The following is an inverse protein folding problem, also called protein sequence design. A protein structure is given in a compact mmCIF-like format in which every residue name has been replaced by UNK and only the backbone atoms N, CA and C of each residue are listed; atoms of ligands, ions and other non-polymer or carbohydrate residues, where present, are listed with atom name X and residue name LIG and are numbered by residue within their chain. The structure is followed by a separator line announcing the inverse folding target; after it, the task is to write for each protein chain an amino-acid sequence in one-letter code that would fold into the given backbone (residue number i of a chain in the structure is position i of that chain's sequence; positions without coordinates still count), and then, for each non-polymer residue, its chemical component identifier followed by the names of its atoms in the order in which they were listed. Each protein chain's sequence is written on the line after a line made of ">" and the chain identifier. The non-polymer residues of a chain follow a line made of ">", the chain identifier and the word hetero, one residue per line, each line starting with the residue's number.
data_IF_225938673840
#
_entry.id   IF_225938673840
#
_cell.length_a   1.000
_cell.length_b   1.000
_cell.length_c   1.000
_cell.angle_alpha   90.00
_cell.angle_beta   90.00
_cell.angle_gamma   90.00
#
_symmetry.space_group_name_H-M   'P 1'
#
loop_
_entity.id
_entity.type
_entity.pdbx_description
1 polymer ?
#
# COMPACT_ATOMS: atom_id res chain seq x y z
N UNK A 1 15.03 10.17 -9.29
CA UNK A 1 14.68 10.07 -8.21
C UNK A 1 12.96 9.27 -7.60
N UNK A 2 12.57 7.93 -7.87
CA UNK A 2 11.73 7.55 -7.82
C UNK A 2 10.73 8.04 -7.12
N UNK A 3 8.89 8.14 -7.64
CA UNK A 3 8.38 8.95 -6.04
C UNK A 3 8.20 7.69 -5.59
N UNK A 4 8.42 7.93 -3.97
CA UNK A 4 7.26 7.17 -3.07
C UNK A 4 5.93 7.27 -3.18
N UNK A 5 5.13 6.81 -4.43
CA UNK A 5 3.80 6.25 -3.99
C UNK A 5 4.15 5.01 -3.51
N UNK A 6 3.57 4.72 -2.07
CA UNK A 6 3.81 3.33 -1.32
C UNK A 6 4.28 2.37 -2.07
N UNK A 7 5.27 1.51 -1.81
CA UNK A 7 6.13 0.68 -1.98
C UNK A 7 5.57 -0.64 -3.02
N UNK A 8 4.81 -0.52 -3.67
CA UNK A 8 3.99 -1.14 -4.57
C UNK A 8 4.88 -2.02 -5.62
N UNK A 9 5.91 -1.86 -5.70
CA UNK A 9 7.22 -2.61 -6.51
C UNK A 9 7.73 -3.88 -5.99
N UNK A 10 7.86 -3.55 -4.72
CA UNK A 10 8.64 -5.19 -4.12
C UNK A 10 6.66 -5.63 -3.23
N UNK A 11 5.65 -5.18 -3.39
CA UNK A 11 4.63 -6.17 -2.85
C UNK A 11 3.91 -7.10 -3.82
N UNK A 12 4.80 -8.35 -2.99
CA UNK A 12 3.80 -9.85 -3.79
C UNK A 12 2.32 -9.59 -3.66
N UNK A 13 1.87 -10.20 -4.52
CA UNK A 13 0.11 -9.87 -4.34
C UNK A 13 -0.56 -11.03 -3.63
N UNK A 14 0.13 -12.26 -3.88
CA UNK A 14 0.43 -13.12 -3.19
C UNK A 14 0.30 -13.59 -2.11
N UNK A 15 1.26 -12.57 -1.37
CA UNK A 15 1.54 -12.52 0.27
C UNK A 15 0.51 -11.69 0.76
N UNK A 16 0.02 -10.67 -0.03
CA UNK A 16 -0.96 -9.87 0.39
C UNK A 16 -2.21 -10.45 0.26
N UNK A 17 -3.51 -11.06 -0.22
CA UNK A 17 -4.47 -11.87 -0.48
C UNK A 17 -4.27 -13.29 0.05
N UNK A 18 -4.48 -13.12 1.40
CA UNK A 18 -4.50 -14.82 2.18
C UNK A 18 -5.66 -14.70 2.27
N UNK A 19 -6.96 -13.98 1.51
CA UNK A 19 -8.31 -14.82 2.00
C UNK A 19 -8.96 -15.47 1.65
N UNK A 20 -7.71 -16.64 0.56
CA UNK A 20 -8.55 -17.90 -0.17
C UNK A 20 -7.81 -19.27 0.50
N UNK A 21 -7.05 -19.00 1.14
CA UNK A 21 -5.98 -20.29 1.70
C UNK A 21 -4.68 -19.53 2.23
N UNK A 22 -4.28 -19.75 3.74
CA UNK A 22 -3.40 -20.08 4.42
C UNK A 22 -2.73 -21.29 4.61
N UNK A 23 -3.38 -22.39 3.82
CA UNK A 23 -3.05 -23.97 4.50
C UNK A 23 -3.71 -24.10 5.49
N UNK A 24 -3.54 -25.52 6.08
CA UNK A 24 -4.12 -25.80 7.09
C UNK A 24 -3.95 -25.20 8.55
N UNK A 25 -2.67 -24.99 8.51
CA UNK A 25 -1.80 -24.48 9.47
C UNK A 25 -1.51 -25.28 10.81
N UNK A 26 -0.51 -25.24 11.79
CA UNK A 26 -0.35 -25.87 12.63
C UNK A 26 -1.08 -24.84 14.15
N UNK A 27 -1.86 -25.99 14.82
CA UNK A 27 -2.75 -25.30 16.03
C UNK A 27 -2.15 -25.70 16.90
N UNK A 28 -2.08 -24.79 18.17
CA UNK A 28 -1.49 -24.98 19.31
C UNK A 28 -2.46 -24.11 20.22
N UNK A 29 -3.68 -24.73 21.28
CA UNK A 29 -4.53 -24.09 21.87
C UNK A 29 -4.64 -22.90 21.10
N UNK A 30 -4.93 -21.72 21.56
CA UNK A 30 -5.58 -20.42 20.57
C UNK A 30 -5.11 -20.39 19.62
N UNK A 31 -3.91 -20.52 19.25
CA UNK A 31 -3.43 -19.92 18.03
C UNK A 31 -3.43 -20.66 17.34
N UNK A 32 -3.12 -20.24 15.73
CA UNK A 32 -2.32 -20.96 15.08
C UNK A 32 -1.43 -20.65 13.86
N UNK A 33 -0.78 -21.50 13.83
CA UNK A 33 1.11 -20.78 12.87
C UNK A 33 1.14 -21.50 11.62
N UNK A 34 1.06 -20.69 10.94
CA UNK A 34 0.90 -20.57 9.39
C UNK A 34 2.59 -20.40 8.41
N UNK A 35 3.30 -21.23 8.89
CA UNK A 35 4.63 -21.34 7.98
C UNK A 35 4.70 -21.07 6.44
N UNK A 36 5.42 -20.15 5.57
CA UNK A 36 5.25 -20.37 4.28
C UNK A 36 6.46 -19.88 3.74
N UNK A 37 6.59 -20.28 2.20
CA UNK A 37 7.60 -20.16 1.52
C UNK A 37 7.40 -20.03 -0.31
N UNK A 38 7.69 -19.07 -0.70
CA UNK A 38 7.29 -18.51 -1.94
C UNK A 38 8.79 -18.55 -2.61
N UNK A 39 9.02 -18.65 -4.60
CA UNK A 39 9.80 -18.29 -4.62
C UNK A 39 9.34 -17.76 -6.33
N UNK A 40 9.89 -16.69 -6.93
CA UNK A 40 10.23 -16.13 -8.22
C UNK A 40 10.80 -16.07 -8.88
N UNK A 41 10.83 -15.74 -10.66
CA UNK A 41 12.00 -15.81 -11.14
C UNK A 41 11.03 -15.01 -12.45
N UNK A 42 12.11 -14.34 -12.64
CA UNK A 42 11.26 -13.20 -13.41
C UNK A 42 12.30 -12.23 -14.53
N UNK A 43 11.68 -11.58 -15.03
CA UNK A 43 12.03 -10.19 -16.08
C UNK A 43 12.01 -8.88 -15.68
N UNK A 44 12.83 -8.03 -15.86
CA UNK A 44 12.54 -6.31 -15.49
C UNK A 44 13.46 -5.67 -16.01
N UNK A 45 12.92 -5.19 -17.01
CA UNK A 45 13.31 -4.45 -18.00
C UNK A 45 14.33 -2.92 -17.85
N UNK A 46 13.62 -2.22 -16.86
CA UNK A 46 14.22 -1.55 -16.36
C UNK A 46 14.77 -1.08 -14.80
N UNK A 47 15.44 -1.48 -13.94
CA UNK A 47 15.77 -2.11 -12.52
C UNK A 47 15.71 -0.63 -12.20
N UNK A 48 17.09 0.21 -12.53
CA UNK A 48 17.26 1.34 -11.98
C UNK A 48 16.39 2.66 -12.64
N UNK A 49 15.28 2.65 -13.24
CA UNK A 49 14.30 3.59 -13.69
C UNK A 49 14.91 4.66 -14.52
N UNK A 50 16.12 4.18 -15.01
CA UNK A 50 16.48 5.36 -16.11
C UNK A 50 15.48 5.83 -17.36
N UNK A 51 15.81 7.01 -17.62
CA UNK A 51 15.17 7.33 -18.98
C UNK A 51 15.40 6.24 -20.16
N UNK A 52 14.30 6.86 -20.95
CA UNK A 52 14.59 5.33 -22.27
C UNK A 52 15.59 6.08 -23.16
N UNK A 53 16.15 7.22 -23.09
CA UNK A 53 17.50 7.96 -23.55
C UNK A 53 18.80 7.73 -23.16
N UNK A 54 18.89 7.37 -21.51
CA UNK A 54 19.76 6.95 -20.68
C UNK A 54 20.09 5.26 -20.55
N UNK A 55 19.93 4.47 -21.65
CA UNK A 55 20.36 2.89 -22.02
C UNK A 55 19.65 2.29 -20.39
N UNK A 56 18.25 2.14 -20.70
CA UNK A 56 17.66 1.27 -19.46
C UNK A 56 18.34 -0.30 -19.01
N UNK A 57 18.32 -0.32 -17.87
CA UNK A 57 18.93 -1.59 -17.21
C UNK A 57 18.13 -2.51 -17.36
N UNK A 58 18.28 -4.23 -18.27
CA UNK A 58 17.43 -4.72 -18.19
C UNK A 58 18.03 -6.18 -17.41
N UNK A 59 17.39 -6.65 -16.59
CA UNK A 59 17.68 -7.63 -15.35
C UNK A 59 16.80 -9.04 -15.71
N UNK A 60 17.24 -10.12 -15.13
CA UNK A 60 16.92 -11.09 -14.48
C UNK A 60 16.82 -10.83 -13.08
N UNK A 61 15.37 -11.37 -12.40
CA UNK A 61 15.73 -11.56 -11.00
C UNK A 61 15.14 -12.70 -9.79
N UNK A 62 15.85 -12.62 -9.30
CA UNK A 62 15.17 -14.23 -8.82
C UNK A 62 15.06 -13.89 -7.14
N UNK A 63 13.81 -14.48 -6.73
CA UNK A 63 13.65 -13.78 -5.49
C UNK A 63 12.73 -14.97 -4.47
N UNK A 64 12.82 -14.47 -3.46
CA UNK A 64 13.12 -16.48 -2.54
C UNK A 64 12.42 -15.37 -1.02
N UNK A 65 11.14 -15.96 -0.51
CA UNK A 65 10.50 -15.18 0.54
C UNK A 65 9.61 -16.51 1.33
N UNK A 66 10.78 -16.87 2.00
CA UNK A 66 10.17 -17.03 3.99
C UNK A 66 9.20 -16.51 4.24
N UNK A 67 7.91 -17.08 5.27
CA UNK A 67 7.08 -16.34 5.75
C UNK A 67 6.79 -17.11 6.92
N UNK A 68 6.20 -16.44 7.78
CA UNK A 68 5.40 -16.99 8.88
C UNK A 68 4.60 -16.25 9.35
N UNK A 69 3.27 -16.49 9.58
CA UNK A 69 2.18 -16.02 10.81
C UNK A 69 1.56 -16.75 11.63
N UNK A 70 1.32 -16.02 12.70
CA UNK A 70 0.33 -16.45 14.06
C UNK A 70 -0.44 -15.61 14.42
N UNK A 71 -1.68 -16.34 14.57
CA UNK A 71 -2.97 -15.64 15.06
C UNK A 71 -3.93 -16.11 15.77
N UNK A 72 -4.74 -15.93 16.82
CA UNK A 72 -5.62 -16.27 16.94
C UNK A 72 -6.31 -17.25 15.96
N UNK A 73 -7.13 -18.50 16.71
CA UNK A 73 -7.83 -19.38 15.94
C UNK A 73 -9.24 -18.19 15.68
N UNK A 74 -9.55 -18.47 14.22
CA UNK A 74 -10.78 -17.82 13.62
C UNK A 74 -11.91 -18.42 14.36
N UNK A 75 -13.28 -17.79 14.71
CA UNK A 75 -14.28 -17.97 15.06
C UNK A 75 -14.68 -19.18 14.71
N UNK A 76 -15.05 -19.08 13.45
CA UNK A 76 -15.64 -20.15 12.18
C UNK A 76 -14.90 -21.39 12.90
N UNK A 77 -13.25 -21.95 13.07
CA UNK A 77 -12.98 -22.86 13.53
C UNK A 77 -13.06 -23.23 14.79
N UNK A 78 -13.48 -22.46 15.70
CA UNK A 78 -13.88 -22.41 17.23
C UNK A 78 -15.55 -23.31 17.40
N UNK A 79 -16.46 -22.41 16.34
CA UNK A 79 -18.01 -22.60 16.43
C UNK A 79 -17.76 -23.98 15.87
N UNK A 80 -16.91 -24.55 14.66
CA UNK A 80 -16.69 -26.13 14.17
C UNK A 80 -17.17 -26.92 15.76
N UNK A 81 -16.40 -26.81 16.55
CA UNK A 81 -16.33 -27.49 17.82
C UNK A 81 -16.87 -27.30 18.62
N UNK A 82 -17.25 -26.64 19.06
CA UNK A 82 -18.39 -26.54 20.78
C UNK A 82 -19.85 -25.30 20.32
N UNK A 83 -20.00 -25.55 19.44
CA UNK A 83 -21.58 -24.59 18.83
C UNK A 83 -21.44 -23.92 19.55
N UNK A 84 -21.97 -22.26 19.19
CA UNK A 84 -21.90 -20.89 19.31
C UNK A 84 -20.66 -20.44 20.81
N UNK A 85 -19.42 -20.20 20.10
CA UNK A 85 -18.63 -20.04 21.00
C UNK A 85 -18.80 -18.22 20.99
N UNK A 86 -18.30 -18.22 22.29
CA UNK A 86 -18.15 -16.34 22.46
C UNK A 86 -16.85 -15.87 21.49
N UNK A 87 -17.39 -14.35 21.24
CA UNK A 87 -16.04 -14.25 20.54
C UNK A 87 -15.12 -14.44 21.11
N UNK A 88 -13.75 -13.88 21.35
CA UNK A 88 -12.58 -13.95 21.99
C UNK A 88 -12.87 -12.33 22.31
N UNK A 89 -12.18 -12.52 23.46
CA UNK A 89 -11.83 -10.66 24.27
C UNK A 89 -10.72 -10.16 23.50
N UNK A 90 -9.78 -10.99 23.13
CA UNK A 90 -8.19 -10.71 22.33
C UNK A 90 -8.64 -11.37 21.19
N UNK A 91 -8.43 -10.70 19.76
CA UNK A 91 -7.86 -10.98 18.73
C UNK A 91 -6.33 -11.04 18.31
N UNK A 92 -5.55 -11.70 18.15
CA UNK A 92 -3.92 -11.23 18.04
C UNK A 92 -3.67 -11.54 16.68
N UNK A 93 -2.63 -11.55 15.78
CA UNK A 93 -2.33 -11.43 14.28
C UNK A 93 -0.29 -11.04 14.27
N UNK A 94 0.38 -11.77 14.18
CA UNK A 94 1.34 -11.43 13.81
C UNK A 94 2.09 -11.96 12.67
N UNK A 95 2.59 -11.50 11.47
CA UNK A 95 3.07 -12.08 10.41
C UNK A 95 4.56 -11.06 10.38
N UNK A 96 6.01 -12.33 9.65
CA UNK A 96 7.10 -11.80 9.38
C UNK A 96 7.75 -12.43 7.76
N UNK A 97 7.77 -11.68 6.51
CA UNK A 97 8.38 -12.34 5.76
C UNK A 97 9.79 -11.98 5.58
N UNK A 98 10.61 -12.34 4.88
CA UNK A 98 11.94 -11.50 4.45
C UNK A 98 12.38 -12.12 3.15
N UNK A 99 12.68 -11.17 1.95
CA UNK A 99 12.43 -11.71 0.54
C UNK A 99 14.31 -11.22 0.04
N UNK A 100 14.70 -12.52 0.02
CA UNK A 100 16.05 -12.33 -0.92
C UNK A 100 16.30 -11.95 -2.04
N UNK A 101 16.58 -11.09 -2.81
CA UNK A 101 16.81 -10.62 -4.32
C UNK A 101 18.12 -11.20 -4.71
N UNK A 102 18.36 -12.05 -5.62
CA UNK A 102 19.39 -12.06 -6.39
C UNK A 102 18.82 -11.51 -7.90
N UNK A 103 20.26 -10.80 -8.46
CA UNK A 103 20.45 -9.78 -9.84
C UNK A 103 21.04 -10.72 -10.63
N UNK A 104 21.07 -11.08 -12.06
CA UNK A 104 21.53 -11.40 -13.17
C UNK A 104 21.70 -10.50 -14.54
N UNK A 105 22.37 -9.67 -14.77
CA UNK A 105 22.47 -8.63 -15.59
C UNK A 105 22.72 -8.90 -17.25
N UNK A 106 21.84 -8.55 -17.60
CA UNK A 106 21.64 -8.58 -19.23
C UNK A 106 22.11 -8.50 -19.99
N UNK A 107 23.42 -7.26 -19.89
CA UNK A 107 23.71 -6.39 -20.53
C UNK A 107 25.77 -6.86 -19.39
N UNK A 108 26.50 -6.72 -19.59
CA UNK A 108 27.57 -6.52 -19.32
C UNK A 108 27.89 -5.35 -19.02
N UNK A 109 27.82 -4.10 -19.50
CA UNK A 109 28.24 -2.90 -18.67
C UNK A 109 27.52 -2.86 -17.19
N UNK A 110 26.39 -2.99 -17.13
CA UNK A 110 25.44 -3.43 -16.07
C UNK A 110 25.74 -4.25 -14.88
N UNK A 111 26.92 -4.92 -14.96
CA UNK A 111 26.95 -6.34 -14.42
C UNK A 111 27.48 -5.82 -12.65
N UNK A 112 27.92 -5.42 -12.41
CA UNK A 112 28.99 -4.66 -11.31
C UNK A 112 27.52 -3.99 -10.75
N UNK A 113 26.92 -2.73 -11.22
CA UNK A 113 25.68 -2.27 -10.69
C UNK A 113 24.61 -3.08 -10.50
N UNK A 114 24.52 -4.43 -10.85
CA UNK A 114 23.41 -5.25 -10.46
C UNK A 114 24.44 -6.00 -8.84
N UNK A 115 25.17 -6.38 -9.00
CA UNK A 115 26.05 -7.36 -8.10
C UNK A 115 26.00 -6.57 -6.63
N UNK A 116 26.00 -5.58 -6.71
CA UNK A 116 25.29 -4.30 -5.41
C UNK A 116 24.23 -4.37 -5.21
N UNK A 117 23.67 -4.44 -5.88
CA UNK A 117 22.03 -4.70 -5.63
C UNK A 117 21.34 -5.87 -4.58
N UNK A 118 21.85 -6.67 -4.60
CA UNK A 118 21.64 -7.80 -3.61
C UNK A 118 21.34 -7.57 -2.60
N UNK A 119 20.23 -8.32 -2.04
CA UNK A 119 19.52 -7.20 -0.97
C UNK A 119 18.60 -7.88 -0.38
N UNK A 120 17.76 -7.69 1.01
CA UNK A 120 16.67 -8.78 1.86
C UNK A 120 15.92 -7.93 2.17
N UNK A 121 14.84 -7.61 1.31
CA UNK A 121 13.52 -7.12 1.71
C UNK A 121 12.82 -7.37 2.81
N UNK A 122 12.13 -7.37 3.58
CA UNK A 122 11.35 -7.51 4.57
C UNK A 122 10.10 -7.17 5.34
N UNK A 123 9.32 -7.84 5.69
CA UNK A 123 7.97 -6.57 6.23
C UNK A 123 7.91 -7.80 7.38
N UNK A 124 7.16 -7.03 9.04
CA UNK A 124 6.65 -7.23 9.54
C UNK A 124 5.29 -6.46 10.13
N UNK A 125 4.51 -7.21 10.69
CA UNK A 125 3.09 -6.65 10.88
C UNK A 125 2.53 -7.91 11.98
N UNK A 126 1.98 -6.48 13.05
CA UNK A 126 1.41 -6.90 14.56
C UNK A 126 -0.11 -6.10 14.91
N UNK A 127 -1.21 -7.14 14.98
CA UNK A 127 -2.22 -6.56 15.28
C UNK A 127 -2.69 -7.52 16.58
N UNK A 128 -3.79 -6.51 17.06
CA UNK A 128 -4.34 -6.91 18.48
C UNK A 128 -5.04 -6.10 18.24
N UNK A 129 -6.48 -7.26 18.66
CA UNK A 129 -7.91 -6.23 18.88
C UNK A 129 -8.14 -6.65 20.23
N UNK A 130 -8.30 -5.72 20.97
CA UNK A 130 -8.95 -5.98 22.26
C UNK A 130 -10.90 -5.63 22.50
N UNK A 131 -11.71 -6.72 22.80
CA UNK A 131 -12.84 -6.53 23.29
C UNK A 131 -13.60 -6.21 21.91
N UNK A 132 -13.19 -7.18 20.69
CA UNK A 132 -13.98 -7.36 19.38
C UNK A 132 -15.67 -7.35 19.49
N UNK A 133 -16.02 -6.44 18.62
CA UNK A 133 -17.77 -6.63 18.45
C UNK A 133 -18.20 -6.32 19.84
N UNK A 134 -17.45 -5.54 21.24
CA UNK A 134 -18.27 -5.28 22.41
C UNK A 134 -18.44 -4.03 21.96
N UNK A 135 -19.43 -2.83 22.34
CA UNK A 135 -19.76 -1.02 22.18
C UNK A 135 -18.58 -0.71 22.33
N UNK A 136 -17.43 -0.97 23.07
CA UNK A 136 -15.93 -0.33 23.32
C UNK A 136 -14.75 -1.24 22.95
N UNK A 137 -14.50 -1.24 21.80
CA UNK A 137 -13.02 -2.02 21.16
C UNK A 137 -11.74 -1.26 20.82
N UNK A 138 -10.88 -1.89 21.35
CA UNK A 138 -9.30 -1.51 21.30
C UNK A 138 -8.57 -1.76 20.26
N UNK A 139 -7.71 -1.26 19.40
CA UNK A 139 -7.26 -1.86 18.69
C UNK A 139 -5.90 -1.37 18.76
N UNK A 140 -4.86 -1.88 19.20
CA UNK A 140 -2.88 -2.08 18.62
C UNK A 140 -2.61 -2.36 17.15
N UNK A 141 -1.57 -2.10 16.59
CA UNK A 141 -0.83 -2.29 15.60
C UNK A 141 0.49 -2.00 15.01
N UNK A 142 1.33 -2.80 14.81
CA UNK A 142 2.90 -1.85 14.34
C UNK A 142 3.21 -2.70 13.19
N UNK A 143 3.74 -2.27 11.97
CA UNK A 143 4.15 -2.45 11.23
C UNK A 143 5.65 -2.17 10.70
N UNK A 144 5.91 -2.79 10.28
CA UNK A 144 7.95 -2.66 9.73
C UNK A 144 7.98 -3.11 8.50
N UNK A 145 8.56 -2.39 7.49
CA UNK A 145 8.89 -2.41 6.09
C UNK A 145 10.28 -1.80 5.78
N UNK A 146 10.79 -2.79 5.57
CA UNK A 146 12.43 -2.53 4.67
C UNK A 146 12.07 -2.49 3.06
N UNK A 147 12.13 -1.84 2.62
CA UNK A 147 12.41 -1.15 1.28
C UNK A 147 13.60 -1.79 0.38
N UNK A 148 13.89 -2.02 -0.35
CA UNK A 148 14.80 -2.08 -1.34
C UNK A 148 14.54 -2.11 -2.65
N UNK A 149 15.02 0.06 -3.01
CA UNK A 149 14.61 0.11 -4.29
C UNK A 149 15.52 0.67 -5.06
N UNK A 150 16.24 0.78 -6.32
CA UNK A 150 17.31 1.53 -6.68
C UNK A 150 16.92 2.46 -6.96
N UNK A 151 18.01 3.68 -7.32
CA UNK A 151 17.81 5.08 -7.69
C UNK A 151 18.32 5.11 -8.97
N UNK A 152 18.01 6.35 -9.81
CA UNK A 152 18.28 6.53 -11.03
C UNK A 152 20.14 6.37 -11.10
N UNK A 153 20.74 6.81 -10.03
CA UNK A 153 22.36 6.70 -9.51
C UNK A 153 22.59 5.01 -9.46
N UNK A 154 23.08 4.32 -10.02
CA UNK A 154 23.48 3.21 -9.65
C UNK A 154 24.64 3.09 -8.40
N UNK A 155 25.22 4.48 -8.30
CA UNK A 155 26.19 4.69 -6.51
C UNK A 155 25.24 4.46 -5.81
N UNK A 156 24.02 4.66 -5.99
CA UNK A 156 23.50 5.20 -4.51
C UNK A 156 22.02 4.18 -4.25
N UNK A 157 21.18 4.15 -3.37
CA UNK A 157 19.97 2.99 -3.26
C UNK A 157 19.07 3.83 -2.54
N UNK A 158 18.23 3.60 -2.89
CA UNK A 158 16.62 4.08 -2.24
C UNK A 158 16.20 3.18 -1.13
N UNK A 159 16.71 2.58 -0.32
CA UNK A 159 16.68 1.33 0.48
C UNK A 159 16.20 2.64 1.41
N UNK A 160 14.63 1.96 2.38
CA UNK A 160 14.61 2.40 3.91
C UNK A 160 13.69 1.16 4.66
N UNK A 161 14.14 1.77 5.87
CA UNK A 161 13.17 1.60 6.39
C UNK A 161 11.88 2.27 7.06
N UNK A 162 10.76 1.56 6.99
CA UNK A 162 9.37 2.23 7.28
C UNK A 162 8.83 1.75 8.59
N UNK A 163 8.66 2.20 9.71
CA UNK A 163 7.83 1.47 10.52
C UNK A 163 6.71 2.51 11.19
N UNK A 164 5.34 1.82 11.15
CA UNK A 164 4.30 2.54 11.99
C UNK A 164 3.89 1.49 13.11
N UNK A 165 3.72 2.51 14.08
CA UNK A 165 2.82 2.22 15.26
C UNK A 165 1.42 2.89 15.93
N UNK A 166 0.60 2.17 16.38
CA UNK A 166 -0.58 3.00 16.24
C UNK A 166 -1.41 1.85 17.11
N UNK A 167 -2.20 2.95 17.94
CA UNK A 167 -3.21 2.51 18.37
C UNK A 167 -4.18 3.02 18.24
N UNK A 168 -6.11 2.57 18.55
CA UNK A 168 -7.21 2.87 18.51
C UNK A 168 -8.36 2.68 19.25
N UNK A 169 -9.21 3.45 19.54
CA UNK A 169 -10.30 3.38 20.29
C UNK A 169 -11.80 3.48 19.71
N UNK A 170 -12.89 2.18 19.43
CA UNK A 170 -13.60 2.11 19.09
C UNK A 170 -15.04 2.14 19.23
N UNK A 171 -15.92 3.68 19.11
CA UNK A 171 -17.33 3.05 20.11
C UNK A 171 -18.40 3.03 18.75
N UNK A 172 -19.15 1.78 19.32
CA UNK A 172 -20.14 1.00 18.55
C UNK A 172 -21.01 0.60 19.45
N UNK A 173 -21.86 2.25 19.71
CA UNK A 173 -22.87 1.44 20.61
C UNK A 173 -24.02 1.09 20.15
N UNK A 174 -24.81 -0.34 20.12
CA UNK A 174 -25.87 -0.87 20.11
C UNK A 174 -26.08 -1.47 18.12
N UNK A 175 -26.46 -2.64 17.81
CA UNK A 175 -26.52 -3.39 16.62
C UNK A 175 -25.55 -2.62 15.15
N UNK A 176 -24.67 -1.87 15.31
CA UNK A 176 -23.55 -1.75 14.19
C UNK A 176 -24.69 -0.65 13.50
N UNK A 177 -25.27 0.15 13.99
CA UNK A 177 -26.02 1.76 12.83
C UNK A 177 -25.07 2.99 12.92
N UNK A 178 -24.00 2.75 14.09
CA UNK A 178 -23.15 3.82 14.78
C UNK A 178 -21.90 3.22 14.92
N UNK A 179 -20.91 3.48 14.82
CA UNK A 179 -19.44 3.37 14.54
C UNK A 179 -18.62 4.69 14.74
N UNK A 180 -17.78 4.79 16.14
CA UNK A 180 -16.47 5.80 15.79
C UNK A 180 -15.44 5.47 16.04
N UNK A 181 -14.50 5.56 15.77
CA UNK A 181 -12.90 5.54 15.98
C UNK A 181 -12.29 6.77 16.01
N UNK A 182 -11.50 6.86 16.94
CA UNK A 182 -10.23 7.57 17.60
C UNK A 182 -8.78 6.97 17.28
N UNK A 183 -7.79 7.53 16.48
CA UNK A 183 -6.43 6.85 16.55
C UNK A 183 -5.49 7.67 16.81
N UNK A 184 -4.55 6.99 17.13
CA UNK A 184 -2.98 7.68 16.70
C UNK A 184 -2.21 6.49 16.24
N UNK A 185 -1.04 7.51 15.29
CA UNK A 185 -0.18 6.66 14.69
C UNK A 185 1.42 7.57 14.75
N UNK A 186 2.36 6.46 15.11
CA UNK A 186 3.71 7.25 14.79
C UNK A 186 4.24 6.33 13.77
N UNK A 187 5.15 7.09 12.91
CA UNK A 187 5.58 6.61 11.95
C UNK A 187 7.08 7.11 11.75
N UNK A 188 7.93 6.30 11.30
CA UNK A 188 9.03 6.16 10.90
C UNK A 188 9.49 6.23 9.79
N UNK A 189 10.31 7.01 8.57
CA UNK A 189 11.01 6.50 7.35
C UNK A 189 12.35 6.78 7.44
N UNK A 190 13.14 5.93 7.69
CA UNK A 190 14.43 6.30 7.39
C UNK A 190 15.18 5.62 6.30
N UNK A 191 15.94 6.70 5.99
CA UNK A 191 16.89 6.62 4.61
C UNK A 191 18.20 5.10 4.88
N UNK A 192 18.69 4.23 4.17
CA UNK A 192 20.25 3.76 4.67
C UNK A 192 21.28 4.30 3.88
N UNK A 193 20.86 5.40 2.83
CA UNK A 193 22.32 5.36 1.97
C UNK A 193 22.08 7.01 2.27
N UNK A 194 23.47 7.35 2.69
CA UNK A 194 23.95 8.68 3.14
C UNK A 194 23.35 9.83 2.48
N UNK A 195 23.39 9.54 0.95
CA UNK A 195 22.69 10.82 0.30
C UNK A 195 21.52 11.03 0.45
N UNK A 196 20.97 10.09 1.08
CA UNK A 196 19.02 10.25 0.95
C UNK A 196 18.88 10.38 2.37
N UNK A 197 19.71 10.04 3.75
CA UNK A 197 19.44 10.05 4.71
C UNK A 197 18.81 11.73 5.18
N UNK A 198 18.78 12.85 4.69
CA UNK A 198 18.13 13.73 5.20
C UNK A 198 16.67 14.08 4.88
N UNK A 199 15.87 13.01 4.14
CA UNK A 199 14.46 12.65 4.07
C UNK A 199 13.83 11.97 5.02
N UNK A 200 14.56 11.42 5.64
CA UNK A 200 14.36 10.78 6.86
C UNK A 200 13.63 11.26 7.81
N UNK A 201 11.88 10.94 8.38
CA UNK A 201 11.48 11.75 8.96
C UNK A 201 10.54 11.02 10.06
N UNK A 202 9.83 11.30 10.91
CA UNK A 202 8.53 11.05 11.80
C UNK A 202 7.35 11.60 11.40
N UNK A 203 6.70 10.59 12.03
CA UNK A 203 5.29 11.72 11.63
C UNK A 203 4.49 11.36 12.70
N UNK A 204 3.81 12.07 13.54
CA UNK A 204 2.80 11.65 14.45
C UNK A 204 1.49 11.75 13.70
N UNK A 205 0.01 11.03 13.77
CA UNK A 205 -1.20 10.93 13.00
C UNK A 205 -2.07 10.87 13.87
N UNK A 206 -2.64 11.47 14.79
CA UNK A 206 -4.06 11.69 14.81
C UNK A 206 -5.49 11.53 14.04
N UNK A 207 -6.08 10.33 13.98
CA UNK A 207 -7.17 10.38 12.96
C UNK A 207 -8.84 9.89 13.90
N UNK A 208 -9.33 10.55 13.03
CA UNK A 208 -10.95 10.00 13.43
C UNK A 208 -11.73 9.75 12.03
N UNK A 209 -12.64 8.74 12.37
CA UNK A 209 -13.23 8.32 11.48
C UNK A 209 -14.85 7.38 12.56
N UNK A 210 -15.80 8.38 11.47
CA UNK A 210 -17.18 7.35 12.00
C UNK A 210 -17.97 7.01 10.39
N UNK A 211 -18.70 6.09 10.96
CA UNK A 211 -20.05 5.82 9.88
C UNK A 211 -21.18 5.44 10.95
N UNK A 212 -22.08 6.28 10.20
CA UNK A 212 -23.39 6.04 10.82
C UNK A 212 -24.41 5.87 9.22
N UNK A 213 -24.86 4.28 9.59
CA UNK A 213 -25.68 3.63 9.04
C UNK A 213 -27.50 3.96 8.95
N UNK A 214 -27.39 5.01 8.40
CA UNK A 214 -29.41 5.30 8.36
C UNK A 214 -30.30 4.67 7.39
N UNK A 215 -29.82 3.54 6.60
CA UNK A 215 -30.45 2.84 6.02
C UNK A 215 -29.54 1.59 5.87
N UNK A 216 -30.09 0.34 5.87
CA UNK A 216 -29.72 -1.12 5.94
C UNK A 216 -28.79 -1.31 4.94
N UNK A 217 -28.42 -0.20 3.91
CA UNK A 217 -27.77 -0.96 2.90
C UNK A 217 -26.27 0.85 2.62
N UNK A 218 -26.77 1.30 3.37
CA UNK A 218 -26.74 2.77 3.02
C UNK A 218 -25.77 3.84 4.54
N UNK A 219 -24.57 4.18 4.41
CA UNK A 219 -23.71 4.83 5.48
C UNK A 219 -23.18 5.95 5.11
N UNK A 220 -23.43 7.05 5.77
CA UNK A 220 -22.46 8.76 6.12
C UNK A 220 -21.33 7.88 6.53
N UNK A 221 -20.16 8.20 5.91
CA UNK A 221 -19.03 8.45 6.80
C UNK A 221 -18.30 9.60 6.77
N UNK A 222 -17.56 9.52 7.65
CA UNK A 222 -16.74 10.91 8.23
C UNK A 222 -14.84 10.22 8.57
N UNK A 223 -14.19 10.92 7.63
CA UNK A 223 -12.80 10.68 8.18
C UNK A 223 -12.03 11.99 8.04
N UNK A 224 -11.36 12.14 9.43
CA UNK A 224 -10.28 13.50 9.76
C UNK A 224 -8.89 12.95 9.98
N UNK A 225 -8.43 13.46 10.10
CA UNK A 225 -7.06 13.23 10.14
C UNK A 225 -5.86 14.70 10.48
N UNK A 226 -5.18 14.67 11.52
CA UNK A 226 -3.78 15.64 11.81
C UNK A 226 -2.70 15.01 11.48
N UNK A 227 -1.84 15.19 10.75
CA UNK A 227 -0.46 14.81 10.85
C UNK A 227 0.52 15.75 11.00
N UNK A 228 1.20 15.60 11.94
CA UNK A 228 2.90 16.53 12.29
C UNK A 228 3.94 15.48 11.43
N UNK A 229 4.34 15.80 11.00
CA UNK A 229 5.85 15.22 10.05
C UNK A 229 6.56 16.04 10.08
N UNK A 230 7.79 15.58 10.43
CA UNK A 230 9.48 16.68 10.98
C UNK A 230 10.30 15.66 10.41
N UNK A 231 11.40 16.43 10.10
CA UNK A 231 12.66 16.03 9.32
C UNK A 231 13.81 16.07 10.39
N UNK A 232 14.06 15.24 10.81
CA UNK A 232 15.35 15.26 12.06
C UNK A 232 16.96 15.41 11.52
N UNK A 233 17.26 15.68 10.28
CA UNK A 233 18.30 15.15 9.45
C UNK A 233 18.81 16.19 9.07
N UNK A 234 19.05 17.17 9.44
CA UNK A 234 19.57 18.39 8.86
C UNK A 234 19.22 19.06 7.40
N UNK A 235 18.33 19.99 7.89
CA UNK A 235 17.38 20.67 6.27
C UNK A 235 18.11 20.89 5.48
N UNK A 236 19.60 21.05 5.32
CA UNK A 236 20.12 21.03 3.87
C UNK A 236 20.05 20.46 2.66
N UNK A 237 18.93 19.98 2.35
CA UNK A 237 18.24 19.79 1.42
C UNK A 237 16.75 20.66 1.10
N UNK A 238 16.75 21.64 1.88
CA UNK A 238 15.23 22.40 1.96
C UNK A 238 14.33 21.44 2.31
N UNK A 239 14.04 20.41 2.51
CA UNK A 239 12.75 19.91 3.35
C UNK A 239 11.97 20.14 4.21
N UNK A 240 11.12 20.74 4.14
CA UNK A 240 10.62 21.17 5.46
C UNK A 240 9.44 20.39 6.38
N UNK A 241 9.69 20.86 7.62
CA UNK A 241 8.52 20.10 8.12
C UNK A 241 6.81 20.93 7.85
N UNK A 242 5.88 19.75 8.26
CA UNK A 242 4.51 19.94 7.69
C UNK A 242 3.73 19.26 8.85
N UNK A 243 2.54 20.02 8.52
CA UNK A 243 1.30 19.50 9.14
C UNK A 243 0.05 19.20 8.58
N UNK A 244 0.13 18.15 7.67
CA UNK A 244 -0.72 17.96 6.51
C UNK A 244 -2.50 17.60 7.58
N UNK A 245 -3.60 18.28 7.24
CA UNK A 245 -4.88 17.94 7.70
C UNK A 245 -6.00 17.58 6.35
N UNK A 246 -6.32 16.92 6.80
CA UNK A 246 -7.19 16.42 5.75
C UNK A 246 -9.13 15.66 6.58
N UNK A 247 -9.89 16.36 5.73
CA UNK A 247 -11.15 16.12 6.38
C UNK A 247 -12.06 15.49 5.63
N UNK A 248 -12.88 15.12 5.43
CA UNK A 248 -13.54 14.05 4.29
C UNK A 248 -15.01 13.67 5.04
N UNK A 249 -16.26 14.28 4.16
CA UNK A 249 -17.58 13.48 4.57
C UNK A 249 -18.07 12.58 2.96
N UNK A 250 -18.86 11.63 3.38
CA UNK A 250 -19.23 10.73 2.11
C UNK A 250 -20.47 10.19 2.20
N UNK A 251 -20.32 9.07 1.13
CA UNK A 251 -21.76 8.49 1.31
C UNK A 251 -21.20 7.23 1.13
N UNK A 252 -21.33 6.22 1.45
CA UNK A 252 -21.33 4.35 1.56
C UNK A 252 -22.13 3.51 0.86
N UNK A 253 -22.63 2.93 -0.09
CA UNK A 253 -24.00 2.13 -0.22
C UNK A 253 -24.30 1.69 -0.71
N UNK A 254 -25.11 0.17 -1.44
CA UNK A 254 -25.49 -0.55 -2.38
C UNK A 254 -26.27 0.21 -3.04
N UNK A 255 -26.17 0.87 -4.47
CA UNK A 255 -27.36 1.20 -4.96
C UNK A 255 -28.31 0.25 -6.01
N UNK A 256 -27.43 -0.59 -6.18
CA UNK A 256 -28.38 -1.84 -6.44
C UNK A 256 -27.76 -3.23 -5.61
N UNK A 257 -28.20 -4.58 -6.00
CA UNK A 257 -27.89 -5.69 -5.14
C UNK A 257 -26.53 -5.64 -6.01
N UNK A 258 -25.90 -5.72 -6.90
CA UNK A 258 -25.07 -5.69 -7.37
C UNK A 258 -23.94 -4.40 -7.88
N UNK A 259 -24.29 -3.49 -7.37
CA UNK A 259 -23.83 -2.42 -7.28
C UNK A 259 -23.57 -1.52 -6.47
N UNK A 260 -22.47 -1.28 -5.98
CA UNK A 260 -22.12 -0.24 -4.46
C UNK A 260 -21.23 1.55 -5.11
N UNK A 261 -21.40 2.04 -4.58
CA UNK A 261 -20.77 3.27 -4.56
C UNK A 261 -20.29 4.40 -3.08
N UNK A 262 -18.95 4.74 -3.17
CA UNK A 262 -18.50 5.28 -2.36
C UNK A 262 -18.18 6.81 -3.19
N UNK A 263 -18.71 7.58 -2.10
CA UNK A 263 -18.25 8.96 -2.79
C UNK A 263 -17.81 9.81 -1.46
N UNK A 264 -16.69 10.42 -1.11
CA UNK A 264 -16.30 11.22 -0.16
C UNK A 264 -15.43 12.38 -0.92
N UNK A 265 -15.92 13.49 -0.09
CA UNK A 265 -15.40 14.89 -0.29
C UNK A 265 -15.05 15.44 0.85
N UNK A 266 -14.03 16.40 1.02
CA UNK A 266 -13.40 17.16 1.43
C UNK A 266 -12.38 18.18 1.66
N UNK A 267 -12.13 18.54 2.54
CA UNK A 267 -11.20 19.91 2.28
C UNK A 267 -9.50 19.05 2.85
N UNK A 268 -8.50 19.37 2.28
CA UNK A 268 -6.88 19.26 2.66
C UNK A 268 -6.03 20.20 2.47
N UNK A 269 -5.24 20.73 3.78
CA UNK A 269 -4.14 21.37 3.79
C UNK A 269 -2.96 21.04 4.51
N UNK A 270 -1.77 21.36 3.59
CA UNK A 270 -0.65 21.01 4.11
C UNK A 270 0.01 22.28 4.52
N UNK A 271 0.37 22.21 5.96
CA UNK A 271 1.07 23.82 6.83
C UNK A 271 2.38 23.42 6.74
N UNK A 272 3.15 23.86 6.03
CA UNK A 272 4.66 24.08 5.79
C UNK A 272 5.12 25.56 6.90
N UNK A 273 6.39 25.10 7.21
CA UNK A 273 6.96 26.26 8.33
C UNK A 273 8.57 26.58 6.74
N UNK A 274 8.73 27.35 6.69
CA UNK A 274 9.46 28.08 5.77
C UNK A 274 9.91 29.23 5.07
N UNK A 275 10.98 29.55 4.62
CA UNK A 275 10.98 30.48 3.16
C UNK A 275 10.40 29.77 2.26
N UNK A 276 9.46 30.56 1.42
CA UNK A 276 8.88 29.91 -0.16
C UNK A 276 8.20 28.81 0.44
N UNK A 277 7.94 28.19 1.51
CA UNK A 277 7.00 26.92 1.52
C UNK A 277 6.10 27.20 0.39
N UNK A 278 5.59 26.04 -0.36
CA UNK A 278 4.37 25.92 -1.01
C UNK A 278 3.11 24.78 -0.48
N UNK A 279 2.40 25.46 -0.06
CA UNK A 279 0.99 24.90 0.60
C UNK A 279 0.17 24.36 -0.58
N UNK A 280 -0.40 23.39 -0.04
CA UNK A 280 -1.93 22.34 -0.55
C UNK A 280 -2.84 23.30 0.07
N UNK A 281 -3.62 23.54 -0.08
CA UNK A 281 -5.21 24.34 0.10
C UNK A 281 -6.12 23.95 -0.65
N UNK A 282 -6.86 22.90 -0.85
CA UNK A 282 -7.97 22.35 -1.74
C UNK A 282 -8.89 21.77 -0.94
N UNK A 283 -9.49 21.53 -2.06
CA UNK A 283 -10.51 20.12 -2.45
C UNK A 283 -10.05 18.66 -2.22
N UNK A 284 -9.61 17.95 -1.70
CA UNK A 284 -9.38 16.27 -1.68
C UNK A 284 -11.18 15.27 -1.72
N UNK A 285 -10.97 14.24 -2.35
CA UNK A 285 -11.90 13.78 -2.92
C UNK A 285 -11.57 12.40 -3.35
N UNK A 286 -12.68 11.44 -2.97
CA UNK A 286 -12.43 9.73 -3.35
C UNK A 286 -14.04 9.87 -4.16
N UNK A 287 -14.05 8.91 -5.17
CA UNK A 287 -14.96 8.33 -5.75
C UNK A 287 -15.20 6.76 -6.36
N UNK A 288 -15.98 5.62 -5.59
CA UNK A 288 -15.58 4.60 -6.27
C UNK A 288 -16.74 3.82 -6.66
N UNK A 289 -17.46 2.92 -7.71
CA UNK A 289 -17.92 2.50 -8.50
C UNK A 289 -17.74 1.14 -8.20
N UNK A 290 -18.55 0.12 -7.99
CA UNK A 290 -18.03 -1.14 -7.86
C UNK A 290 -19.01 -2.44 -8.22
N UNK A 291 -18.98 -2.82 -8.98
CA UNK A 291 -19.76 -3.63 -9.44
C UNK A 291 -19.63 -5.05 -9.21
N UNK A 292 -20.21 -6.14 -8.46
CA UNK A 292 -20.52 -7.56 -8.27
C UNK A 292 -21.14 -7.96 -9.09
N UNK A 293 -20.24 -8.55 -10.19
CA UNK A 293 -20.64 -9.19 -11.36
C UNK A 293 -21.48 -10.59 -11.30
N UNK A 294 -20.89 -11.46 -10.29
CA UNK A 294 -21.30 -12.89 -9.66
C UNK A 294 -21.97 -12.44 -8.35
N UNK A 295 -22.58 -12.16 -7.73
CA UNK A 295 -23.25 -11.92 -6.64
C UNK A 295 -23.17 -13.34 -5.39
N UNK A 296 -22.14 -13.51 -4.45
CA UNK A 296 -22.23 -14.70 -4.09
C UNK A 296 -23.35 -15.50 -3.57
N UNK A 297 -23.43 -16.87 -3.53
CA UNK A 297 -24.30 -17.43 -3.00
C UNK A 297 -24.67 -17.44 -1.22
N UNK A 298 -25.15 -16.51 -0.78
CA UNK A 298 -25.35 -16.48 1.02
C UNK A 298 -25.79 -15.00 1.30
N UNK A 299 -26.06 -15.56 2.61
CA UNK A 299 -27.03 -14.31 3.47
C UNK A 299 -26.24 -12.95 3.37
N UNK A 300 -27.05 -11.59 2.73
CA UNK A 300 -26.15 -10.66 2.61
C UNK A 300 -25.50 -10.08 3.53
N UNK A 301 -25.65 -10.21 4.73
CA UNK A 301 -26.15 -9.07 5.92
C UNK A 301 -24.88 -9.05 7.35
N UNK A 302 -23.72 -10.55 7.05
CA UNK A 302 -22.84 -11.00 7.78
C UNK A 302 -22.21 -11.83 7.12
N UNK A 303 -21.15 -11.11 6.20
CA UNK A 303 -19.76 -12.33 5.45
C UNK A 303 -20.56 -13.00 4.99
N UNK A 304 -21.61 -13.10 3.87
CA UNK A 304 -21.81 -13.86 2.71
C UNK A 304 -20.11 -14.24 1.66
N UNK A 305 -20.61 -15.21 1.46
CA UNK A 305 -19.02 -15.65 0.20
C UNK A 305 -19.17 -14.57 -0.76
N UNK A 306 -17.90 -14.35 -0.61
CA UNK A 306 -17.18 -13.30 -1.64
C UNK A 306 -17.13 -13.42 -3.09
N UNK A 307 -17.54 -11.95 -3.66
CA UNK A 307 -18.15 -12.34 -4.99
C UNK A 307 -17.11 -12.84 -5.65
N UNK A 308 -17.38 -14.25 -6.63
CA UNK A 308 -16.41 -14.40 -7.76
C UNK A 308 -16.17 -13.47 -8.68
N UNK A 309 -17.05 -12.74 -8.78
CA UNK A 309 -16.04 -11.73 -9.85
C UNK A 309 -16.19 -9.78 -9.34
N UNK A 310 -15.47 -9.04 -9.35
CA UNK A 310 -16.05 -7.81 -9.15
C UNK A 310 -14.90 -6.58 -10.25
N UNK A 311 -15.68 -6.00 -10.63
CA UNK A 311 -15.34 -4.61 -11.19
C UNK A 311 -15.27 -3.59 -10.19
N UNK A 312 -13.65 -2.87 -10.28
CA UNK A 312 -14.01 -1.26 -9.75
C UNK A 312 -13.56 -0.46 -10.72
N UNK A 313 -14.33 0.86 -10.66
CA UNK A 313 -14.01 1.88 -11.52
C UNK A 313 -13.83 3.10 -10.17
N UNK A 314 -12.46 3.77 -9.95
CA UNK A 314 -12.41 4.78 -8.59
C UNK A 314 -11.85 6.33 -9.21
N UNK A 315 -11.86 7.13 -8.91
CA UNK A 315 -11.20 8.26 -8.78
C UNK A 315 -10.74 8.82 -7.51
N UNK A 316 -9.43 8.99 -7.07
CA UNK A 316 -9.19 10.09 -6.04
C UNK A 316 -8.37 11.20 -6.42
N UNK A 317 -8.20 11.93 -5.40
CA UNK A 317 -7.64 13.32 -5.78
C UNK A 317 -6.97 13.38 -3.95
N UNK A 318 -6.11 13.68 -4.02
CA UNK A 318 -5.11 13.72 -2.52
C UNK A 318 -3.75 14.22 -2.65
N UNK A 319 -3.61 15.03 -1.63
CA UNK A 319 -2.11 15.48 -1.37
C UNK A 319 -1.14 14.57 -0.94
N UNK A 320 0.20 14.71 -1.64
CA UNK A 320 1.14 14.12 -0.38
C UNK A 320 2.43 14.88 0.02
N UNK A 321 3.57 14.48 1.03
CA UNK A 321 4.54 15.22 0.83
C UNK A 321 5.86 14.66 -0.47
N UNK A 322 6.37 15.47 -0.85
CA UNK A 322 7.00 14.99 -1.65
C UNK A 322 8.44 14.92 -1.56
N UNK A 323 9.44 14.30 -1.76
CA UNK A 323 10.77 14.34 -1.60
C UNK A 323 11.63 14.95 -2.87
N UNK A 324 10.91 15.71 -3.60
CA UNK A 324 11.37 16.95 -4.64
C UNK A 324 11.28 17.87 -4.42
N UNK A 325 10.49 18.74 -3.59
CA UNK A 325 9.81 19.70 -2.72
C UNK A 325 9.00 19.46 -1.85
N UNK A 326 7.62 20.64 -1.29
CA UNK A 326 7.29 20.21 -0.35
C UNK A 326 6.10 18.86 -0.37
N UNK A 327 4.96 19.45 -1.46
CA UNK A 327 4.11 18.40 -1.80
C UNK A 327 3.78 18.05 -3.23
N UNK A 328 3.17 17.07 -3.41
CA UNK A 328 2.44 17.01 -4.73
C UNK A 328 1.07 16.44 -4.69
N UNK A 329 0.15 16.73 -6.04
CA UNK A 329 -0.99 16.95 -6.01
C UNK A 329 -1.27 15.54 -6.49
N UNK A 330 -1.89 14.65 -6.68
CA UNK A 330 -2.04 13.75 -7.30
C UNK A 330 -4.04 13.20 -7.48
N UNK A 331 -4.19 13.01 -8.88
CA UNK A 331 -5.63 12.75 -9.37
C UNK A 331 -5.71 11.82 -9.55
N UNK A 332 -5.85 10.29 -9.27
CA UNK A 332 -5.62 8.79 -9.56
C UNK A 332 -6.90 8.28 -9.98
N UNK A 333 -7.36 7.91 -11.14
CA UNK A 333 -8.06 7.14 -11.74
C UNK A 333 -7.55 5.79 -12.13
N UNK A 334 -8.58 4.87 -11.31
CA UNK A 334 -8.06 3.51 -11.34
C UNK A 334 -9.63 2.29 -11.82
N UNK A 335 -8.70 1.22 -12.59
CA UNK A 335 -9.64 0.23 -12.46
C UNK A 335 -8.95 -1.01 -12.10
N UNK A 336 -9.56 -1.87 -11.64
CA UNK A 336 -9.47 -3.16 -10.90
C UNK A 336 -10.62 -3.87 -11.38
N UNK A 337 -10.23 -5.06 -11.46
CA UNK A 337 -10.83 -6.69 -12.42
C UNK A 337 -10.66 -7.34 -11.74
N UNK A 338 -11.63 -8.55 -10.85
CA UNK A 338 -11.23 -9.90 -9.73
C UNK A 338 -12.00 -10.70 -10.79
N UNK A 339 -11.32 -12.20 -11.08
CA UNK A 339 -12.60 -13.02 -10.78
C UNK A 339 -11.74 -14.54 -10.66
N UNK A 340 -12.13 -15.13 -9.94
CA UNK A 340 -12.16 -16.51 -9.19
C UNK A 340 -12.56 -17.64 -10.40
N UNK A 341 -12.22 -18.19 -11.20
CA UNK A 341 -12.34 -18.65 -12.19
C UNK A 341 -12.38 -20.51 -11.27
N UNK A 342 -13.84 -21.30 -11.41
CA UNK A 342 -14.06 -22.58 -10.55
C UNK A 342 -13.14 -23.02 -9.61
N UNK A 343 -13.25 -21.61 -8.48
CA UNK A 343 -12.92 -21.81 -7.01
C UNK A 343 -11.34 -21.86 -7.19
N UNK A 344 -10.24 -21.93 -8.11
CA UNK A 344 -8.93 -22.25 -8.30
C UNK A 344 -8.01 -21.52 -9.38
N UNK A 345 -8.65 -20.58 -10.25
CA UNK A 345 -7.30 -19.82 -10.82
C UNK A 345 -7.87 -18.11 -10.57
N UNK A 346 -7.74 -17.46 -9.62
CA UNK A 346 -7.83 -16.27 -9.23
C UNK A 346 -6.43 -15.71 -10.57
N UNK A 347 -8.04 -14.22 -11.62
CA UNK A 347 -6.85 -13.62 -11.81
C UNK A 347 -7.68 -12.03 -10.82
N UNK A 348 -6.55 -10.82 -11.06
CA UNK A 348 -6.62 -9.59 -10.79
C UNK A 348 -5.88 -8.57 -11.66
N UNK A 349 -6.76 -8.16 -12.36
CA UNK A 349 -5.93 -6.69 -13.29
C UNK A 349 -6.24 -5.42 -12.57
N UNK A 350 -5.37 -4.58 -12.25
CA UNK A 350 -5.13 -3.49 -11.79
C UNK A 350 -4.61 -2.58 -13.05
N UNK A 351 -5.37 -1.38 -13.15
CA UNK A 351 -5.10 -0.57 -14.00
C UNK A 351 -5.22 1.00 -13.43
N UNK A 352 -4.05 2.20 -13.34
CA UNK A 352 -4.30 3.22 -12.95
C UNK A 352 -3.38 4.43 -13.73
N UNK A 353 -4.26 5.61 -13.81
CA UNK A 353 -3.48 6.74 -14.55
C UNK A 353 -3.07 8.18 -13.51
N UNK A 354 -2.14 8.67 -12.90
CA UNK A 354 -2.28 9.14 -11.92
C UNK A 354 -1.47 10.81 -12.47
N UNK A 355 -2.38 11.90 -13.12
CA UNK A 355 -1.37 13.58 -13.33
C UNK A 355 -1.09 13.15 -11.69
N UNK A 356 0.04 13.89 -11.66
CA UNK A 356 1.02 14.13 -10.29
C UNK A 356 1.33 15.37 -11.00
N UNK A 357 0.63 17.06 -9.99
CA UNK A 357 1.08 17.81 -10.33
C UNK A 357 1.86 18.33 -9.00
N UNK A 358 3.52 19.27 -9.56
CA UNK A 358 4.16 19.57 -8.39
C UNK A 358 4.12 20.93 -8.32
N UNK A 359 4.24 21.80 -7.25
CA UNK A 359 3.98 23.09 -7.03
C UNK A 359 5.76 23.33 -7.90
N UNK A 360 6.22 24.57 -7.79
CA UNK A 360 7.51 24.99 -7.82
C UNK A 360 8.49 24.75 -6.75
N UNK A 361 9.58 24.06 -7.28
CA UNK A 361 10.82 23.29 -6.15
C UNK A 361 11.25 24.09 -5.94
N UNK A 362 11.55 24.30 -4.53
CA UNK A 362 12.91 24.99 -3.52
C UNK A 362 13.31 24.11 -3.01
N UNK A 363 14.70 24.23 -3.09
CA UNK A 363 16.19 23.20 -2.55
C UNK A 363 17.16 23.85 -1.89
N UNK A 364 17.57 23.40 -1.41
CA UNK A 364 19.48 23.92 -0.55
C UNK A 364 18.59 24.81 0.80
N UNK A 365 18.79 26.43 0.51
CA UNK A 365 19.03 27.83 0.60
C UNK A 365 17.21 28.41 0.55
N UNK A 366 16.71 27.68 -0.61
CA UNK A 366 15.14 27.69 -0.68
C UNK A 366 15.09 29.34 -1.15
N UNK A 367 16.34 30.50 -1.32
CA UNK A 367 16.24 31.83 -1.70
C UNK A 367 15.70 31.30 -3.62
N UNK A 368 15.74 30.63 -4.35
CA UNK A 368 15.76 30.72 -5.69
C UNK A 368 14.41 29.47 -6.19
N UNK A 369 13.97 29.27 -7.09
CA UNK A 369 13.14 28.38 -7.42
C UNK A 369 14.31 27.17 -8.29
N UNK A 370 14.06 26.40 -8.43
CA UNK A 370 15.24 24.92 -8.07
C UNK A 370 14.42 24.87 -9.84
N UNK A 371 13.35 24.29 -10.06
CA UNK A 371 12.26 24.26 -10.86
C UNK A 371 10.57 25.19 -11.12
N UNK A 372 10.26 25.02 -11.92
CA UNK A 372 8.52 25.95 -11.94
C UNK A 372 7.86 24.75 -11.60
N UNK A 373 6.72 25.20 -11.31
CA UNK A 373 5.51 24.10 -11.44
C UNK A 373 5.43 23.00 -12.75
N UNK A 374 4.88 21.79 -12.17
CA UNK A 374 4.74 20.69 -13.49
C UNK A 374 4.23 19.91 -12.82
N UNK A 375 3.13 18.81 -14.33
CA UNK A 375 2.88 17.73 -14.18
C UNK A 375 3.42 16.94 -14.88
N UNK A 376 3.37 15.58 -13.72
CA UNK A 376 4.36 14.49 -14.37
C UNK A 376 3.15 13.50 -14.20
N UNK A 377 2.50 12.64 -15.47
CA UNK A 377 1.63 11.73 -15.67
C UNK A 377 1.94 10.14 -15.14
N UNK A 378 1.97 9.90 -14.05
CA UNK A 378 2.01 8.35 -14.15
C UNK A 378 1.00 7.64 -14.69
N UNK A 379 1.10 6.02 -15.33
CA UNK A 379 0.84 4.81 -15.42
C UNK A 379 1.18 3.82 -15.00
N UNK A 380 0.47 3.69 -14.38
CA UNK A 380 0.85 1.42 -13.18
C UNK A 380 -0.53 0.61 -13.75
N UNK A 381 0.44 -0.50 -14.63
CA UNK A 381 -0.82 -1.78 -14.89
C UNK A 381 -0.20 -2.80 -14.31
N UNK A 382 -1.51 -3.33 -13.77
CA UNK A 382 -0.62 -5.22 -13.34
C UNK A 382 -1.91 -6.20 -13.39
N UNK A 383 -1.26 -7.08 -13.43
CA UNK A 383 -2.03 -8.52 -14.08
C UNK A 383 -1.20 -9.87 -13.00
N UNK A 384 -2.12 -10.16 -12.60
CA UNK A 384 -2.03 -11.12 -11.22
C UNK A 384 -2.92 -12.49 -11.38
N UNK A 385 -1.95 -13.66 -12.10
CA UNK A 385 -2.65 -14.99 -12.23
C UNK A 385 -2.08 -15.70 -10.86
N UNK A 386 -3.23 -16.52 -10.23
CA UNK A 386 -2.44 -17.56 -9.57
C UNK A 386 -3.40 -18.70 -9.54
N UNK A 387 -3.09 -19.81 -10.28
CA UNK A 387 -3.39 -21.27 -9.91
C UNK A 387 -3.25 -21.68 -8.81
N UNK A 388 -4.31 -22.33 -8.13
CA UNK A 388 -4.21 -23.63 -7.06
C UNK A 388 -4.29 -24.43 -7.06
N UNK A 389 -3.46 -25.51 -7.07
CA UNK A 389 -2.95 -26.83 -7.02
C UNK A 389 -3.41 -27.80 -6.18
N UNK A 390 -3.64 -27.37 -4.78
CA UNK A 390 -4.05 -27.42 -3.63
C UNK A 390 -4.07 -26.37 -2.75
N UNK A 391 -4.73 -26.52 -1.63
CA UNK A 391 -5.18 -25.58 -0.42
C UNK A 391 -3.76 -24.59 -0.01
N UNK A 392 -2.96 -25.70 -0.32
CA UNK A 392 -1.37 -25.24 0.18
C UNK A 392 -0.64 -24.67 -0.44
N UNK A 393 -0.25 -24.98 -2.08
CA UNK A 393 0.31 -24.92 -2.75
C UNK A 393 0.26 -24.24 -4.07
N UNK A 394 0.30 -23.27 -4.63
CA UNK A 394 0.45 -22.55 -6.06
C UNK A 394 1.23 -21.86 -6.95
N UNK A 395 0.87 -22.07 -8.19
CA UNK A 395 1.62 -21.14 -8.98
C UNK A 395 1.26 -20.13 -9.57
N UNK A 396 1.95 -19.32 -9.86
CA UNK A 396 1.08 -17.52 -10.22
C UNK A 396 2.34 -17.01 -11.31
N UNK A 397 1.58 -15.77 -11.99
CA UNK A 397 2.26 -14.96 -12.46
C UNK A 397 2.09 -13.63 -12.44
N UNK A 398 2.90 -13.03 -12.62
CA UNK A 398 2.53 -11.28 -11.88
C UNK A 398 3.12 -10.27 -13.11
N UNK A 399 2.53 -9.53 -13.97
CA UNK A 399 2.91 -9.01 -14.89
C UNK A 399 2.66 -7.79 -14.42
N UNK A 400 4.12 -6.72 -14.78
CA UNK A 400 3.72 -5.05 -14.18
C UNK A 400 4.25 -4.43 -15.35
N UNK A 401 3.55 -3.03 -15.64
CA UNK A 401 3.97 -2.06 -16.44
C UNK A 401 4.01 -1.13 -15.46
N UNK A 402 4.69 -0.01 -15.43
CA UNK A 402 4.82 1.50 -14.62
C UNK A 402 5.72 2.61 -15.82
N UNK A 403 5.02 3.56 -15.84
CA UNK A 403 5.65 4.90 -16.81
C UNK A 403 5.78 5.71 -15.71
N UNK A 404 6.18 6.90 -15.90
CA UNK A 404 6.52 8.31 -15.72
C UNK A 404 6.40 9.18 -17.00
N UNK A 405 5.21 9.77 -17.32
CA UNK A 405 5.26 9.79 -18.90
C UNK A 405 5.69 11.49 -18.58
N UNK A 406 6.73 12.36 -18.55
CA UNK A 406 7.48 13.44 -18.22
C UNK A 406 8.55 13.70 -19.20
N UNK A 407 9.51 14.77 -19.57
CA UNK A 407 10.64 15.47 -19.98
C UNK A 407 10.72 16.14 -19.16
N UNK A 408 10.83 16.46 -17.78
CA UNK A 408 11.14 17.24 -16.98
C UNK A 408 12.56 16.66 -16.45
N UNK A 409 13.43 17.57 -16.57
CA UNK A 409 14.45 17.03 -15.79
C UNK A 409 15.05 18.30 -14.45
N UNK A 410 14.88 17.49 -13.21
CA UNK A 410 15.00 18.61 -11.98
C UNK A 410 16.84 18.01 -11.80
N UNK A 411 17.73 19.28 -11.26
CA UNK A 411 18.99 18.94 -10.72
C UNK A 411 19.82 17.57 -11.79
N UNK A 412 19.37 17.68 -13.13
CA UNK A 412 20.15 17.08 -14.06
C UNK A 412 19.65 15.71 -14.26
N UNK A 413 18.48 15.15 -13.70
CA UNK A 413 17.81 13.80 -13.15
C UNK A 413 16.92 13.96 -14.05
N UNK A 414 16.73 13.07 -14.77
CA UNK A 414 15.46 13.22 -16.19
C UNK A 414 14.37 12.24 -15.43
N UNK A 415 12.97 12.92 -14.80
CA UNK A 415 12.03 12.06 -14.26
C UNK A 415 11.55 11.19 -15.07
N UNK A 416 11.10 11.32 -16.56
CA UNK A 416 10.63 9.86 -17.05
C UNK A 416 11.45 8.84 -17.39
N UNK A 417 10.77 7.92 -17.33
CA UNK A 417 10.67 6.58 -17.65
C UNK A 417 9.98 5.90 -17.33
N UNK A 418 10.16 4.49 -18.41
CA UNK A 418 9.29 3.00 -18.38
C UNK A 418 9.94 2.12 -17.36
N UNK A 419 9.31 0.94 -17.20
CA UNK A 419 9.38 -0.32 -16.84
C UNK A 419 8.50 -1.59 -16.87
N UNK A 420 8.63 -2.61 -17.36
CA UNK A 420 7.96 -3.66 -17.57
C UNK A 420 8.77 -4.44 -16.59
N UNK A 421 7.72 -5.35 -15.79
CA UNK A 421 8.19 -6.68 -14.86
C UNK A 421 7.19 -8.08 -15.30
N UNK A 422 8.09 -9.00 -15.13
CA UNK A 422 6.93 -10.19 -15.32
C UNK A 422 7.96 -11.52 -14.76
N UNK A 423 7.09 -11.73 -13.71
CA UNK A 423 7.55 -12.89 -12.97
C UNK A 423 6.56 -14.00 -12.87
N UNK A 424 7.10 -15.01 -12.85
CA UNK A 424 6.65 -16.59 -12.36
C UNK A 424 7.05 -17.15 -11.46
N UNK A 425 6.32 -17.30 -10.06
CA UNK A 425 6.12 -17.60 -9.08
C UNK A 425 5.62 -19.16 -8.54
N UNK A 426 6.29 -19.86 -7.67
CA UNK A 426 5.42 -20.72 -6.70
C UNK A 426 5.26 -20.53 -5.53
N UNK A 427 4.33 -21.03 -4.88
CA UNK A 427 4.13 -20.66 -2.98
C UNK A 427 3.41 -21.85 -2.68
N UNK A 428 4.37 -22.07 -1.22
CA UNK A 428 3.32 -23.23 -0.51
C UNK A 428 3.12 -22.44 0.86
N UNK A 429 2.34 -22.77 1.49
CA UNK A 429 1.93 -22.83 2.79
C UNK A 429 1.26 -24.03 3.62
N UNK A 430 1.69 -24.06 4.23
CA UNK A 430 1.19 -24.97 5.60
C UNK A 430 -0.28 -24.56 6.49
#
# INVERSE_FOLDING_TARGET
>A
MGYATTASAQDQIWLKDRRYGEGIGIRTGDFELHPGIGGEFGYDSNYFLRASNENPAPSLRARITPSITLSTVGQERREGESGAAEPPKVSFRAAVAGTYMEFIALDKADSNDFSEQRNIAGVGSLQLTIMPRRPFSGDIYADALRSVQPSNDANFNFNRFTTRAGAGLTWAPGGGMFDWRIGYEFGLTYFQDTAFRDLSNETHTFSTRGRWRFLPRTAVLYDGSVGITNYHLNPQNGQLDSMPVRTRLGLNGLITRQLSLLAMAGWGSSFYKGLNAQQYDGIIAQAELKWFITPGVGNELLGGPLPISTAALGYKRDFYNSYLGDYFLADRFYLTLSHLFSGRFLLVIDGAYTPTSFPTIYQGNRTMPTHEAFTAPRVDATAFGEYRLSDTFGINITTRYSANITDVIVQNDNLGWNRFEAFLGVRWFL
#
